data_IF_318084656830
#
_entry.id   IF_318084656830
#
_cell.length_a   1.000
_cell.length_b   1.000
_cell.length_c   1.000
_cell.angle_alpha   90.00
_cell.angle_beta   90.00
_cell.angle_gamma   90.00
#
_symmetry.space_group_name_H-M   'P 1'
#
loop_
_entity.id
_entity.type
_entity.pdbx_description
1 polymer ?
#
# COMPACT_ATOMS: atom_id res chain seq x y z
N UNK A 1 2.69 4.70 -17.35
CA UNK A 1 2.68 5.43 -16.73
C UNK A 1 3.47 5.33 -15.42
N UNK A 2 4.27 6.56 -15.09
CA UNK A 2 5.07 6.36 -14.06
C UNK A 2 5.05 6.00 -12.65
N UNK A 3 5.97 5.13 -11.96
CA UNK A 3 6.30 4.70 -10.70
C UNK A 3 7.43 5.18 -9.98
N UNK A 4 6.97 5.76 -8.95
CA UNK A 4 8.25 5.72 -7.66
C UNK A 4 9.35 4.22 -7.51
N UNK A 5 8.28 3.32 -7.48
CA UNK A 5 8.88 1.82 -7.20
C UNK A 5 10.30 1.60 -8.20
N UNK A 6 10.14 1.80 -9.47
CA UNK A 6 11.18 2.07 -10.51
C UNK A 6 12.49 2.38 -9.93
N UNK A 7 12.25 3.73 -9.28
CA UNK A 7 13.92 4.00 -8.87
C UNK A 7 14.69 3.01 -7.68
N UNK A 8 13.51 2.50 -7.04
CA UNK A 8 14.00 1.02 -6.12
C UNK A 8 14.28 0.28 -6.59
N UNK A 9 14.03 -0.36 -8.04
CA UNK A 9 14.43 -1.04 -8.69
C UNK A 9 15.85 -0.78 -9.33
N UNK A 10 15.92 0.22 -9.85
CA UNK A 10 17.20 0.84 -10.23
C UNK A 10 18.71 0.37 -8.77
N UNK A 11 17.72 0.93 -7.89
CA UNK A 11 19.13 0.85 -6.72
C UNK A 11 19.22 -0.20 -6.21
N UNK A 12 18.16 -1.45 -6.63
CA UNK A 12 18.13 -2.60 -6.16
C UNK A 12 19.04 -3.21 -7.38
N UNK A 13 19.09 -3.18 -8.70
CA UNK A 13 19.92 -3.29 -9.76
C UNK A 13 20.91 -2.99 -9.70
N UNK A 14 21.17 -2.18 -9.22
CA UNK A 14 22.96 -1.46 -8.60
C UNK A 14 23.73 -2.03 -7.52
N UNK A 15 23.03 -2.72 -6.47
CA UNK A 15 23.45 -3.49 -5.17
C UNK A 15 24.68 -4.17 -5.62
N UNK A 16 25.57 -3.77 -4.81
CA UNK A 16 26.48 -5.24 -4.37
C UNK A 16 25.99 -6.61 -4.40
N UNK A 17 25.52 -6.59 -2.78
CA UNK A 17 24.69 -7.46 -2.14
C UNK A 17 22.94 -7.80 -2.89
N UNK A 18 22.86 -7.84 -3.97
CA UNK A 18 21.70 -7.47 -4.90
C UNK A 18 21.29 -9.40 -4.77
N UNK A 19 20.05 -9.48 -3.89
CA UNK A 19 19.31 -11.21 -4.01
C UNK A 19 18.65 -11.00 -4.92
N UNK A 20 17.63 -11.95 -5.15
CA UNK A 20 16.35 -12.08 -6.07
C UNK A 20 15.47 -11.19 -5.30
N UNK A 21 14.75 -10.52 -6.31
CA UNK A 21 13.53 -9.53 -5.47
C UNK A 21 12.33 -10.02 -5.71
N UNK A 22 11.66 -9.75 -4.76
CA UNK A 22 10.19 -10.13 -4.84
C UNK A 22 9.25 -9.23 -4.18
N UNK A 23 8.79 -8.67 -5.33
CA UNK A 23 7.09 -7.44 -5.34
C UNK A 23 5.90 -8.45 -5.02
N UNK A 24 5.63 -8.11 -3.57
CA UNK A 24 4.44 -8.21 -3.28
C UNK A 24 3.58 -7.00 -2.93
N UNK A 25 2.56 -7.68 -3.20
CA UNK A 25 1.18 -6.42 -2.98
C UNK A 25 -0.15 -6.64 -3.20
N UNK A 26 -1.41 -5.96 -2.73
CA UNK A 26 -2.33 -6.85 -3.91
C UNK A 26 -2.36 -6.88 -4.97
N UNK A 27 -3.68 -7.36 -5.42
CA UNK A 27 -4.00 -7.56 -6.74
C UNK A 27 -4.30 -6.47 -7.21
N UNK A 28 -4.13 -6.22 -8.88
CA UNK A 28 -3.79 -5.15 -9.96
C UNK A 28 -3.02 -4.28 -9.04
N UNK A 29 -2.65 -4.17 -8.37
CA UNK A 29 -1.81 -2.89 -7.85
C UNK A 29 -0.10 -2.48 -9.44
N UNK A 30 -0.66 -3.37 -10.35
CA UNK A 30 0.15 -3.34 -10.98
C UNK A 30 1.98 -3.54 -11.26
N UNK A 31 2.10 -5.12 -10.78
CA UNK A 31 3.50 -5.86 -10.50
C UNK A 31 3.82 -5.73 -11.52
N UNK A 32 2.84 -7.04 -12.33
CA UNK A 32 3.66 -7.62 -13.61
C UNK A 32 3.61 -6.18 -14.56
N UNK A 33 3.01 -5.04 -15.03
CA UNK A 33 3.69 -4.20 -15.35
C UNK A 33 4.50 -3.07 -15.13
N UNK A 34 4.95 -3.07 -13.71
CA UNK A 34 6.36 -2.63 -12.95
C UNK A 34 7.54 -3.59 -13.42
N UNK A 35 7.67 -5.06 -13.24
CA UNK A 35 8.33 -6.17 -13.74
C UNK A 35 8.52 -5.68 -14.65
N UNK A 36 7.97 -5.32 -15.87
CA UNK A 36 8.18 -5.41 -17.61
C UNK A 36 8.80 -4.00 -18.24
N UNK A 37 7.77 -2.93 -17.33
CA UNK A 37 8.33 -1.69 -17.76
C UNK A 37 10.07 -1.53 -17.59
N UNK A 38 10.56 -2.02 -16.05
CA UNK A 38 11.65 -2.02 -15.74
C UNK A 38 12.69 -2.59 -16.51
N UNK A 39 12.39 -3.66 -17.06
CA UNK A 39 13.02 -4.71 -17.43
C UNK A 39 13.52 -3.99 -19.24
N UNK A 40 12.04 -3.30 -19.48
CA UNK A 40 12.31 -2.48 -21.01
C UNK A 40 13.74 -1.47 -21.05
N UNK A 41 12.77 -0.65 -19.93
CA UNK A 41 13.54 0.16 -18.98
C UNK A 41 15.16 0.26 -19.04
N UNK A 42 15.46 -0.87 -18.39
CA UNK A 42 16.89 -1.16 -17.27
C UNK A 42 18.13 -2.46 -18.19
N UNK A 43 17.36 -3.07 -18.43
CA UNK A 43 18.11 -4.23 -19.49
C UNK A 43 18.16 -4.58 -21.21
N UNK A 44 18.98 -5.20 -21.58
CA UNK A 44 18.53 -5.21 -23.45
C UNK A 44 18.02 -6.31 -23.69
N UNK A 45 17.55 -7.23 -22.82
CA UNK A 45 16.67 -8.15 -22.87
C UNK A 45 16.18 -8.43 -21.81
N UNK A 46 14.47 -8.94 -21.48
CA UNK A 46 13.86 -9.89 -20.78
C UNK A 46 13.24 -11.32 -20.81
N UNK A 47 13.43 -12.16 -20.37
CA UNK A 47 12.99 -13.00 -20.19
C UNK A 47 11.59 -13.43 -19.10
N UNK A 48 10.21 -13.14 -19.54
CA UNK A 48 9.16 -13.21 -18.46
C UNK A 48 8.30 -14.74 -18.59
N UNK A 49 8.45 -15.34 -17.66
CA UNK A 49 7.80 -16.50 -17.53
C UNK A 49 6.60 -16.22 -16.32
N UNK A 50 4.98 -16.49 -16.61
CA UNK A 50 3.88 -16.26 -16.13
C UNK A 50 4.31 -17.99 -15.87
N UNK A 51 3.97 -18.46 -14.83
CA UNK A 51 3.31 -19.90 -13.82
C UNK A 51 2.73 -19.99 -13.28
N UNK A 52 1.53 -19.15 -13.86
CA UNK A 52 0.12 -19.55 -13.79
C UNK A 52 -0.16 -20.22 -15.22
N UNK A 53 -1.07 -21.32 -14.88
CA UNK A 53 -1.23 -22.74 -15.98
C UNK A 53 -0.12 -23.21 -16.94
N UNK A 54 1.06 -22.90 -16.60
CA UNK A 54 2.57 -23.25 -16.96
C UNK A 54 2.54 -24.76 -16.54
N UNK A 55 2.39 -25.66 -17.69
CA UNK A 55 2.70 -27.05 -17.01
C UNK A 55 4.70 -27.22 -16.99
N UNK A 56 4.88 -26.50 -18.39
CA UNK A 56 6.26 -27.04 -18.95
C UNK A 56 7.29 -26.00 -17.99
N UNK A 57 7.00 -25.50 -17.50
CA UNK A 57 7.87 -24.69 -16.37
C UNK A 57 7.59 -25.03 -15.01
N UNK A 58 6.07 -26.11 -14.53
CA UNK A 58 6.02 -26.52 -13.40
C UNK A 58 6.65 -27.85 -13.15
N UNK A 59 6.85 -28.38 -14.68
CA UNK A 59 7.78 -29.54 -14.47
C UNK A 59 9.02 -29.50 -14.70
N UNK A 60 9.69 -28.19 -14.92
CA UNK A 60 10.59 -27.85 -15.14
C UNK A 60 11.45 -27.70 -13.59
N UNK A 61 11.18 -27.15 -13.10
CA UNK A 61 11.16 -26.50 -11.08
C UNK A 61 11.13 -27.99 -10.73
N UNK A 62 10.20 -28.77 -11.12
CA UNK A 62 9.85 -30.39 -9.37
C UNK A 62 11.00 -31.10 -10.50
N UNK A 63 11.37 -31.50 -11.36
CA UNK A 63 12.53 -31.74 -11.83
C UNK A 63 13.73 -32.20 -10.37
N UNK A 64 14.19 -30.67 -10.61
CA UNK A 64 15.66 -30.80 -9.86
C UNK A 64 16.00 -28.93 -9.68
N UNK A 65 16.65 -28.72 -8.47
CA UNK A 65 16.99 -26.87 -8.66
C UNK A 65 18.54 -26.73 -9.01
N UNK A 66 19.11 -27.42 -9.43
CA UNK A 66 19.87 -26.89 -10.40
C UNK A 66 20.13 -26.00 -11.13
N UNK A 67 20.96 -24.59 -10.44
CA UNK A 67 21.14 -23.67 -11.61
C UNK A 67 21.05 -23.45 -13.28
N UNK A 68 21.88 -24.46 -13.44
CA UNK A 68 22.36 -24.49 -14.57
C UNK A 68 21.71 -25.01 -15.86
N UNK A 69 20.65 -26.24 -15.13
CA UNK A 69 19.91 -26.57 -15.86
C UNK A 69 18.55 -26.05 -15.95
N UNK A 70 18.27 -24.84 -15.03
CA UNK A 70 17.44 -24.32 -14.57
C UNK A 70 17.28 -23.01 -16.09
N UNK A 71 18.72 -22.53 -16.05
CA UNK A 71 18.79 -21.68 -16.94
C UNK A 71 18.88 -22.47 -18.46
N UNK A 72 19.01 -23.32 -18.44
CA UNK A 72 19.28 -24.30 -20.11
C UNK A 72 18.08 -24.30 -20.36
N UNK A 73 16.99 -24.42 -19.24
CA UNK A 73 15.68 -25.38 -19.34
C UNK A 73 14.67 -23.82 -19.65
N UNK A 74 15.32 -22.80 -19.17
CA UNK A 74 14.72 -21.18 -19.54
C UNK A 74 15.25 -20.88 -20.80
N UNK A 75 16.25 -20.75 -21.29
CA UNK A 75 16.74 -20.37 -22.48
C UNK A 75 15.92 -21.22 -23.37
N UNK A 76 15.62 -22.62 -23.50
CA UNK A 76 14.92 -23.48 -24.37
C UNK A 76 13.69 -23.08 -24.41
N UNK A 77 13.24 -22.29 -23.44
CA UNK A 77 11.88 -21.89 -23.20
C UNK A 77 11.65 -20.60 -23.83
N UNK A 78 12.01 -19.71 -23.89
CA UNK A 78 12.68 -18.33 -24.37
C UNK A 78 12.99 -18.23 -25.84
N UNK A 79 13.97 -19.50 -25.99
CA UNK A 79 14.29 -20.13 -27.56
C UNK A 79 15.64 -19.05 -27.69
N UNK A 80 16.46 -18.59 -26.99
CA UNK A 80 17.35 -17.67 -26.96
C UNK A 80 18.20 -17.94 -25.79
N UNK A 81 19.76 -17.12 -25.90
CA UNK A 81 19.92 -17.34 -24.48
C UNK A 81 20.37 -16.35 -23.58
N UNK A 82 20.36 -16.47 -22.25
CA UNK A 82 19.94 -15.61 -21.15
C UNK A 82 21.64 -15.05 -20.82
N UNK A 83 22.05 -13.84 -21.11
CA UNK A 83 23.15 -13.20 -20.98
C UNK A 83 22.73 -12.64 -19.65
N UNK A 84 23.91 -13.00 -18.52
CA UNK A 84 23.53 -12.93 -17.05
C UNK A 84 23.78 -11.60 -16.32
N UNK A 85 24.55 -10.46 -17.69
CA UNK A 85 24.70 -9.31 -17.14
C UNK A 85 23.34 -8.25 -18.24
N UNK A 86 22.86 -8.55 -18.93
CA UNK A 86 21.82 -8.01 -19.78
C UNK A 86 20.42 -8.63 -19.77
N UNK A 87 19.81 -9.58 -19.13
CA UNK A 87 18.58 -10.12 -19.40
C UNK A 87 18.28 -10.11 -17.58
N UNK A 88 17.03 -9.55 -17.82
CA UNK A 88 16.02 -9.62 -16.73
C UNK A 88 15.19 -10.65 -16.62
N UNK A 89 15.06 -11.90 -15.48
CA UNK A 89 14.85 -12.81 -15.61
C UNK A 89 12.91 -12.42 -14.72
N UNK A 90 11.95 -12.80 -14.95
CA UNK A 90 10.69 -12.08 -14.49
C UNK A 90 10.05 -13.41 -14.15
N UNK A 91 9.49 -13.73 -13.28
CA UNK A 91 8.59 -14.74 -12.75
C UNK A 91 7.34 -14.40 -12.04
N UNK A 92 6.23 -14.64 -12.93
CA UNK A 92 5.41 -13.62 -12.48
C UNK A 92 4.43 -14.84 -12.03
N UNK A 93 3.48 -14.90 -10.96
CA UNK A 93 2.78 -15.39 -10.42
C UNK A 93 3.18 -16.95 -9.62
N UNK A 94 4.56 -16.42 -8.88
CA UNK A 94 5.37 -17.48 -8.63
C UNK A 94 5.22 -18.53 -7.58
N UNK A 95 3.66 -18.14 -6.81
CA UNK A 95 3.42 -19.25 -5.89
C UNK A 95 2.44 -20.56 -6.62
N UNK A 96 2.43 -20.15 -7.58
CA UNK A 96 1.78 -21.41 -8.65
C UNK A 96 2.96 -22.49 -8.74
N UNK A 97 3.95 -22.22 -8.51
CA UNK A 97 5.06 -23.56 -8.66
C UNK A 97 5.72 -23.08 -7.26
N UNK A 98 5.38 -23.70 -6.47
CA UNK A 98 6.08 -23.36 -5.40
C UNK A 98 7.71 -24.00 -5.40
N UNK A 99 8.19 -24.68 -6.37
CA UNK A 99 9.38 -24.45 -6.20
C UNK A 99 10.09 -24.19 -7.15
N UNK A 100 9.42 -23.37 -7.56
CA UNK A 100 10.31 -22.08 -8.35
C UNK A 100 10.34 -20.65 -7.43
N UNK A 101 9.72 -20.72 -6.46
CA UNK A 101 9.78 -20.02 -5.29
C UNK A 101 10.79 -20.56 -4.49
N UNK A 102 11.09 -21.84 -4.27
CA UNK A 102 12.02 -22.32 -3.39
C UNK A 102 13.73 -21.84 -4.49
N UNK A 103 13.53 -22.21 -5.46
CA UNK A 103 14.56 -22.10 -6.46
C UNK A 103 15.19 -20.50 -6.24
N UNK A 104 14.84 -19.75 -5.62
CA UNK A 104 15.79 -18.45 -5.59
C UNK A 104 17.03 -18.56 -4.49
N UNK A 105 16.97 -19.41 -3.90
CA UNK A 105 17.88 -19.83 -2.89
C UNK A 105 19.00 -19.87 -3.72
N UNK A 106 18.61 -20.93 -4.68
CA UNK A 106 19.76 -21.48 -5.40
C UNK A 106 20.51 -20.69 -6.57
N UNK A 107 19.81 -19.84 -6.32
CA UNK A 107 19.72 -18.28 -7.69
C UNK A 107 21.12 -17.82 -7.15
N UNK A 108 20.56 -17.14 -5.44
CA UNK A 108 21.70 -16.38 -5.05
C UNK A 108 22.77 -17.14 -4.02
N UNK A 109 23.01 -18.26 -4.18
CA UNK A 109 23.72 -18.84 -3.87
C UNK A 109 25.07 -19.48 -4.80
N UNK A 110 24.10 -20.65 -5.67
CA UNK A 110 25.37 -20.83 -6.93
C UNK A 110 25.56 -19.47 -8.64
N UNK A 111 24.17 -19.00 -8.40
CA UNK A 111 24.12 -17.87 -10.34
C UNK A 111 23.82 -16.74 -9.56
N UNK A 112 24.24 -15.77 -8.55
CA UNK A 112 24.20 -14.32 -8.29
C UNK A 112 23.99 -13.78 -9.46
N UNK A 113 24.79 -14.03 -10.31
CA UNK A 113 25.30 -12.97 -11.84
C UNK A 113 23.63 -12.54 -12.54
N UNK A 114 22.45 -13.91 -12.09
CA UNK A 114 21.40 -13.47 -12.96
C UNK A 114 20.45 -12.95 -11.99
N UNK A 115 19.96 -11.97 -12.31
CA UNK A 115 18.77 -10.49 -12.40
C UNK A 115 17.37 -11.42 -12.14
N UNK A 116 17.07 -11.34 -11.52
CA UNK A 116 15.65 -12.16 -11.05
C UNK A 116 14.66 -11.33 -10.03
N UNK A 117 13.22 -11.13 -10.87
CA UNK A 117 12.52 -10.50 -10.40
C UNK A 117 11.20 -11.63 -10.14
N UNK A 118 10.88 -11.58 -9.10
CA UNK A 118 9.13 -12.26 -9.13
C UNK A 118 8.27 -11.37 -8.15
N UNK A 119 6.95 -11.66 -9.02
CA UNK A 119 6.09 -11.09 -8.07
C UNK A 119 5.21 -12.68 -7.97
N UNK A 120 3.81 -11.83 -7.02
CA UNK A 120 3.19 -13.05 -6.81
C UNK A 120 1.70 -12.32 -6.06
N UNK A 121 0.36 -12.49 -6.35
CA UNK A 121 -0.75 -11.59 -5.91
C UNK A 121 -0.84 -12.49 -4.15
N UNK A 122 -0.67 -13.32 -4.29
CA UNK A 122 -0.78 -13.76 -3.05
C UNK A 122 0.50 -14.67 -1.77
N UNK A 123 1.38 -13.77 -1.78
CA UNK A 123 3.08 -14.72 -1.56
C UNK A 123 2.67 -14.42 -0.24
N UNK A 124 2.15 -13.49 0.39
CA UNK A 124 2.16 -13.28 1.67
C UNK A 124 1.12 -14.44 2.33
N UNK A 125 0.32 -15.18 1.82
CA UNK A 125 -0.41 -16.52 2.13
C UNK A 125 0.60 -17.82 1.84
N UNK A 126 1.48 -17.94 0.85
CA UNK A 126 1.82 -18.97 0.36
C UNK A 126 2.75 -18.75 1.55
N UNK A 127 3.13 -18.04 1.78
CA UNK A 127 4.74 -17.96 3.14
C UNK A 127 3.89 -19.02 4.44
N UNK A 128 2.90 -19.46 4.64
CA UNK A 128 1.93 -19.82 5.62
C UNK A 128 2.06 -21.56 5.47
N UNK A 129 2.20 -21.76 4.30
CA UNK A 129 1.50 -23.42 3.40
C UNK A 129 2.48 -24.24 3.51
N UNK A 130 3.70 -24.26 4.33
CA UNK A 130 4.65 -25.38 4.33
C UNK A 130 5.43 -25.73 3.43
N UNK A 131 5.97 -24.52 2.36
CA UNK A 131 6.57 -24.02 1.63
C UNK A 131 8.15 -23.91 1.59
N UNK A 132 9.11 -24.43 1.17
CA UNK A 132 10.52 -23.78 1.97
C UNK A 132 10.89 -22.61 1.17
N UNK A 133 10.44 -21.71 2.36
CA UNK A 133 10.35 -19.90 1.72
C UNK A 133 12.01 -19.87 1.40
N UNK A 134 12.75 -19.12 0.78
CA UNK A 134 13.97 -18.39 0.63
C UNK A 134 14.39 -17.65 1.52
N UNK A 135 14.24 -17.91 2.90
CA UNK A 135 14.76 -16.81 4.37
C UNK A 135 15.61 -16.65 3.88
N UNK A 136 15.66 -14.82 4.14
CA UNK A 136 17.40 -14.33 4.20
C UNK A 136 17.54 -14.48 2.68
N UNK A 137 17.38 -15.25 2.04
CA UNK A 137 17.84 -15.48 0.47
C UNK A 137 17.26 -14.25 -0.59
N UNK A 138 16.15 -13.61 -0.26
CA UNK A 138 15.77 -12.70 -1.42
C UNK A 138 15.47 -11.19 -0.30
N UNK A 139 15.03 -10.43 -1.61
CA UNK A 139 14.89 -9.28 -1.22
C UNK A 139 13.45 -8.92 -1.18
N UNK A 140 13.15 -7.68 -0.51
CA UNK A 140 11.42 -7.39 -1.08
C UNK A 140 11.25 -6.29 -1.30
N UNK A 141 10.04 -5.99 -2.00
CA UNK A 141 9.54 -4.83 -2.33
C UNK A 141 8.24 -4.82 -2.22
N UNK A 142 7.40 -3.72 -1.34
CA UNK A 142 6.29 -3.67 -1.69
C UNK A 142 5.43 -2.85 -2.32
N UNK A 143 4.74 -3.21 -3.17
CA UNK A 143 4.44 -2.34 -4.21
C UNK A 143 2.26 -1.79 -3.75
N UNK A 144 2.79 -0.40 -3.31
CA UNK A 144 1.11 0.29 -3.09
C UNK A 144 0.18 0.33 -4.73
N UNK A 145 -1.29 0.96 -4.22
CA UNK A 145 -1.62 1.88 -5.43
C UNK A 145 -1.01 2.88 -5.63
N UNK A 146 -1.11 3.88 -6.54
CA UNK A 146 -0.45 4.60 -6.70
C UNK A 146 -0.46 5.63 -5.56
N UNK A 147 0.46 6.43 -5.26
CA UNK A 147 0.34 7.74 -4.48
C UNK A 147 -0.02 8.75 -5.09
N UNK A 148 -0.81 9.66 -3.99
CA UNK A 148 -1.10 11.21 -4.91
C UNK A 148 -0.19 11.84 -6.05
N UNK A 149 1.19 11.76 -5.44
CA UNK A 149 2.13 11.99 -6.13
C UNK A 149 2.30 11.58 -7.57
N UNK A 150 2.37 10.07 -7.70
CA UNK A 150 2.49 9.31 -8.88
C UNK A 150 0.66 9.57 -9.56
N UNK A 151 -0.66 9.89 -8.91
CA UNK A 151 -1.76 10.15 -9.39
C UNK A 151 -1.30 11.34 -10.55
N UNK A 152 -0.83 12.57 -9.57
CA UNK A 152 -0.42 13.47 -10.07
C UNK A 152 0.11 13.45 -11.42
N UNK A 153 1.11 12.78 -11.86
CA UNK A 153 2.05 12.41 -12.60
C UNK A 153 1.44 11.83 -13.71
N UNK A 154 0.54 10.84 -13.27
CA UNK A 154 -0.47 10.12 -14.42
C UNK A 154 -1.44 10.60 -14.84
N UNK A 155 -1.91 11.48 -14.08
CA UNK A 155 -2.99 12.61 -15.13
C UNK A 155 -2.52 13.44 -15.82
N UNK A 156 -1.55 14.05 -16.19
CA UNK A 156 -0.85 15.16 -16.98
C UNK A 156 -0.62 16.63 -16.12
N UNK A 157 0.11 16.36 -14.65
CA UNK A 157 0.00 17.42 -13.56
C UNK A 157 1.36 17.33 -12.60
N UNK A 158 2.17 16.61 -14.01
CA UNK A 158 4.07 16.48 -13.64
C UNK A 158 4.84 17.78 -12.72
N UNK A 159 4.41 18.40 -13.60
CA UNK A 159 5.04 19.83 -12.78
C UNK A 159 4.86 20.10 -10.95
N UNK A 160 3.47 19.25 -10.71
CA UNK A 160 2.59 19.47 -9.29
C UNK A 160 3.21 18.76 -8.48
N UNK A 161 3.20 17.17 -9.30
CA UNK A 161 4.40 16.81 -8.52
C UNK A 161 5.50 16.89 -7.96
N UNK A 162 6.13 17.19 -8.79
CA UNK A 162 7.42 18.10 -9.21
C UNK A 162 7.71 18.83 -7.28
N UNK A 163 6.56 20.25 -7.93
CA UNK A 163 6.47 21.12 -7.03
C UNK A 163 6.68 20.49 -5.28
N UNK A 164 5.60 19.13 -4.81
CA UNK A 164 5.21 18.64 -4.24
C UNK A 164 6.99 18.35 -3.30
N UNK A 165 7.34 17.15 -4.55
CA UNK A 165 9.07 16.87 -4.67
C UNK A 165 9.80 17.42 -3.70
N UNK A 166 9.98 18.58 -4.31
CA UNK A 166 10.92 19.78 -3.85
C UNK A 166 10.37 20.48 -2.51
N UNK A 167 9.40 20.15 -2.25
CA UNK A 167 8.71 20.87 -0.84
C UNK A 167 8.61 22.68 -0.84
N UNK A 168 8.38 22.89 -2.35
CA UNK A 168 8.41 24.17 -2.52
C UNK A 168 6.34 24.97 -2.18
N UNK A 169 6.52 24.98 -0.96
CA UNK A 169 5.22 25.30 -0.14
C UNK A 169 4.79 26.70 -0.57
N UNK A 170 5.11 27.41 -1.10
CA UNK A 170 4.88 29.04 -1.90
C UNK A 170 4.41 28.68 -2.89
N UNK A 171 4.92 28.23 -3.77
CA UNK A 171 3.96 27.70 -5.32
C UNK A 171 3.09 27.44 -5.07
N UNK A 172 3.15 26.14 -4.11
CA UNK A 172 1.56 25.12 -3.84
C UNK A 172 0.63 25.62 -2.98
N UNK A 173 1.21 27.11 -2.66
CA UNK A 173 -0.34 27.74 -1.58
C UNK A 173 -0.39 28.21 -3.00
N UNK A 174 0.25 28.93 -4.12
CA UNK A 174 -0.73 30.15 -5.00
C UNK A 174 -1.18 29.00 -5.98
N UNK A 175 -1.01 27.67 -6.12
CA UNK A 175 -1.60 26.84 -6.89
C UNK A 175 -3.04 25.96 -6.18
N UNK A 176 -3.06 26.36 -4.96
CA UNK A 176 -3.90 25.62 -3.81
C UNK A 176 -5.04 25.00 -4.54
N UNK A 177 -5.90 25.44 -5.05
CA UNK A 177 -7.01 25.50 -5.94
C UNK A 177 -6.91 23.81 -6.73
N UNK A 178 -5.80 24.07 -7.26
CA UNK A 178 -5.59 22.95 -8.68
C UNK A 178 -5.33 21.50 -7.58
N UNK A 179 -4.82 21.85 -5.98
CA UNK A 179 -4.06 20.50 -5.38
C UNK A 179 -5.21 20.17 -5.04
N UNK A 180 -6.70 20.98 -4.59
CA UNK A 180 -7.74 20.51 -3.98
C UNK A 180 -8.64 19.73 -4.79
N UNK A 181 -8.52 19.86 -5.97
CA UNK A 181 -9.31 19.73 -7.22
C UNK A 181 -9.02 18.50 -7.67
N UNK A 182 -7.44 18.34 -7.72
CA UNK A 182 -6.94 16.83 -7.86
C UNK A 182 -7.27 15.85 -6.74
N UNK A 183 -7.26 16.21 -5.47
CA UNK A 183 -6.95 15.54 -4.61
C UNK A 183 -8.73 15.13 -4.31
N UNK A 184 -9.79 15.98 -4.60
CA UNK A 184 -11.05 15.62 -4.77
C UNK A 184 -10.96 14.46 -5.92
N UNK A 185 -10.50 14.52 -7.10
CA UNK A 185 -10.49 13.29 -8.24
C UNK A 185 -9.93 12.25 -7.53
N UNK A 186 -8.95 12.18 -7.11
CA UNK A 186 -8.09 11.03 -5.81
C UNK A 186 -8.98 10.50 -5.08
N UNK A 187 -9.97 11.09 -4.30
CA UNK A 187 -10.74 10.50 -3.29
C UNK A 187 -11.68 9.73 -4.02
N UNK A 188 -12.03 9.90 -5.26
CA UNK A 188 -12.87 9.30 -6.31
C UNK A 188 -12.44 8.21 -6.75
N UNK A 189 -11.28 8.44 -7.56
CA UNK A 189 -10.63 7.21 -8.52
C UNK A 189 -9.85 6.69 -7.67
N UNK A 190 -9.34 7.01 -6.65
CA UNK A 190 -8.19 6.12 -5.83
C UNK A 190 -7.05 5.81 -6.53
N UNK A 191 -5.98 4.95 -5.93
CA UNK A 191 -4.49 4.30 -6.58
C UNK A 191 -4.57 3.64 -7.21
N UNK A 192 -5.47 2.72 -7.67
CA UNK A 192 -5.61 1.40 -8.50
C UNK A 192 -5.14 1.79 -10.01
N UNK A 193 -4.17 1.07 -10.88
CA UNK A 193 -3.46 1.84 -11.90
C UNK A 193 -5.00 2.00 -13.09
N UNK A 194 -5.83 0.64 -13.06
CA UNK A 194 -6.73 0.57 -14.07
C UNK A 194 -7.36 1.48 -14.43
N UNK A 195 -7.81 2.01 -12.85
CA UNK A 195 -8.38 3.09 -12.65
C UNK A 195 -8.19 4.53 -12.49
N UNK A 196 -6.61 4.65 -12.46
CA UNK A 196 -6.26 5.85 -12.77
C UNK A 196 -6.17 6.45 -14.29
N UNK A 197 -5.68 5.17 -14.97
CA UNK A 197 -5.41 5.34 -16.13
C UNK A 197 -6.71 5.96 -17.18
N UNK A 198 -7.54 4.80 -16.97
CA UNK A 198 -9.36 5.28 -17.50
C UNK A 198 -9.62 6.59 -17.25
N UNK A 199 -9.46 6.75 -15.91
CA UNK A 199 -9.58 8.72 -15.55
C UNK A 199 -8.54 9.54 -16.52
N UNK A 200 -7.60 9.33 -16.71
CA UNK A 200 -6.27 10.45 -17.05
C UNK A 200 -6.72 10.05 -18.64
N UNK A 201 -7.27 8.96 -19.44
CA UNK A 201 -7.26 8.78 -20.42
C UNK A 201 -8.99 9.91 -21.15
N UNK A 202 -9.91 9.26 -20.28
CA UNK A 202 -11.09 9.67 -20.47
C UNK A 202 -11.91 10.55 -19.53
N UNK A 203 -11.67 11.27 -18.33
CA UNK A 203 -11.98 11.53 -17.55
C UNK A 203 -13.21 10.96 -17.39
N UNK A 204 -13.90 10.23 -17.16
CA UNK A 204 -15.20 9.64 -17.31
C UNK A 204 -15.47 8.88 -15.89
N UNK A 205 -15.86 9.45 -14.96
CA UNK A 205 -16.25 8.92 -13.24
C UNK A 205 -16.95 7.79 -13.30
N UNK A 206 -18.33 7.30 -14.37
CA UNK A 206 -18.86 6.37 -14.61
C UNK A 206 -18.19 5.31 -15.00
N UNK A 207 -16.79 5.41 -16.24
CA UNK A 207 -15.89 3.98 -16.11
C UNK A 207 -15.31 3.62 -15.29
N UNK A 208 -14.90 4.88 -14.43
CA UNK A 208 -13.90 4.89 -13.23
C UNK A 208 -14.27 3.65 -12.38
N UNK A 209 -15.66 4.17 -12.19
CA UNK A 209 -16.51 3.42 -10.44
C UNK A 209 -16.92 2.31 -11.44
N UNK A 210 -16.93 1.93 -13.00
CA UNK A 210 -17.30 0.50 -13.28
C UNK A 210 -15.81 -0.77 -13.22
N UNK A 211 -14.44 0.06 -13.17
CA UNK A 211 -13.24 -0.38 -12.97
C UNK A 211 -13.51 -0.57 -11.32
N UNK A 212 -13.50 -0.08 -10.55
CA UNK A 212 -13.69 -0.01 -9.12
C UNK A 212 -14.50 -1.54 -8.72
N UNK A 213 -15.58 -1.60 -9.13
CA UNK A 213 -16.53 -2.37 -9.07
C UNK A 213 -16.03 -4.00 -9.52
N UNK A 214 -15.17 -3.90 -10.58
CA UNK A 214 -14.53 -4.89 -10.94
C UNK A 214 -13.30 -5.76 -9.97
N UNK A 215 -12.69 -4.62 -9.75
CA UNK A 215 -11.91 -4.92 -8.95
C UNK A 215 -12.30 -5.65 -7.40
N UNK A 216 -13.43 -4.64 -6.73
CA UNK A 216 -13.82 -5.92 -5.98
C UNK A 216 -14.60 -6.85 -5.77
N UNK A 217 -15.40 -7.18 -7.06
CA UNK A 217 -15.72 -8.53 -7.27
C UNK A 217 -14.72 -9.43 -7.46
N UNK A 218 -13.21 -8.77 -8.23
CA UNK A 218 -12.26 -9.77 -8.17
C UNK A 218 -11.84 -10.15 -6.80
N UNK A 219 -11.39 -9.48 -5.74
CA UNK A 219 -10.92 -9.73 -4.55
C UNK A 219 -12.15 -10.49 -3.72
N UNK A 220 -13.51 -10.87 -4.08
CA UNK A 220 -14.34 -11.08 -3.60
C UNK A 220 -14.30 -12.69 -4.00
N UNK A 221 -14.05 -12.91 -5.25
CA UNK A 221 -13.65 -14.35 -5.56
C UNK A 221 -12.47 -14.78 -5.27
N UNK A 222 -11.44 -14.16 -5.11
CA UNK A 222 -10.35 -14.68 -4.24
C UNK A 222 -10.39 -15.32 -3.14
N UNK A 223 -11.01 -14.38 -2.13
CA UNK A 223 -11.68 -14.99 -0.78
C UNK A 223 -12.23 -16.38 -0.98
N UNK A 224 -13.12 -16.60 -1.95
CA UNK A 224 -13.13 -18.33 -2.67
C UNK A 224 -12.70 -19.38 -3.13
N UNK A 225 -11.44 -18.70 -3.54
CA UNK A 225 -10.57 -19.26 -4.73
C UNK A 225 -9.43 -20.00 -3.71
N UNK A 226 -8.73 -19.01 -3.02
CA UNK A 226 -7.70 -19.01 -2.25
C UNK A 226 -7.30 -19.13 -0.91
N UNK A 227 -8.61 -18.30 -0.07
CA UNK A 227 -8.64 -18.86 1.49
C UNK A 227 -9.61 -20.20 2.12
N UNK A 228 -8.73 -20.76 3.25
CA UNK A 228 -9.61 -21.93 3.54
C UNK A 228 -11.05 -21.33 3.39
N UNK A 229 -11.72 -23.06 3.53
CA UNK A 229 -13.22 -22.50 3.20
C UNK A 229 -13.74 -22.16 4.80
N UNK A 230 -13.47 -22.48 5.51
CA UNK A 230 -13.52 -22.13 7.16
C UNK A 230 -13.54 -20.72 7.54
N UNK A 231 -12.78 -19.90 6.95
CA UNK A 231 -12.83 -18.53 6.77
C UNK A 231 -13.51 -18.00 5.79
N UNK A 232 -13.41 -18.27 4.58
CA UNK A 232 -14.17 -17.39 3.59
C UNK A 232 -15.36 -16.31 4.25
N UNK A 233 -16.34 -17.43 5.19
CA UNK A 233 -17.64 -16.31 5.59
C UNK A 233 -17.36 -15.16 6.59
N UNK A 234 -15.84 -15.56 7.16
CA UNK A 234 -15.39 -14.60 7.94
C UNK A 234 -14.85 -13.72 7.69
N UNK A 235 -13.80 -13.70 6.38
CA UNK A 235 -13.42 -12.96 5.66
C UNK A 235 -14.28 -11.42 5.11
N UNK A 236 -15.60 -12.34 4.50
CA UNK A 236 -16.61 -12.12 3.50
C UNK A 236 -17.21 -10.36 4.44
N UNK A 237 -17.46 -11.17 5.45
CA UNK A 237 -18.21 -10.67 6.77
C UNK A 237 -17.40 -9.67 7.27
N UNK A 238 -16.17 -9.65 7.58
CA UNK A 238 -14.87 -8.83 8.17
C UNK A 238 -15.08 -7.30 7.08
N UNK A 239 -14.74 -7.91 5.79
CA UNK A 239 -14.65 -7.06 4.40
C UNK A 239 -15.55 -6.20 4.40
N UNK A 240 -16.83 -6.39 4.24
CA UNK A 240 -17.85 -5.79 4.27
C UNK A 240 -18.24 -4.59 5.36
N UNK A 241 -17.89 -5.56 6.99
CA UNK A 241 -18.32 -4.39 7.73
C UNK A 241 -17.14 -3.06 7.83
N UNK A 242 -16.27 -3.32 7.19
CA UNK A 242 -14.97 -2.12 7.07
C UNK A 242 -15.54 -0.47 6.80
N UNK A 243 -16.08 -0.41 6.27
CA UNK A 243 -16.87 1.24 5.88
C UNK A 243 -17.97 1.48 7.04
N UNK A 244 -18.27 0.51 7.59
CA UNK A 244 -19.17 1.08 8.70
C UNK A 244 -18.32 0.86 10.01
N UNK A 245 -17.34 0.36 10.24
CA UNK A 245 -16.27 0.73 11.40
C UNK A 245 -15.44 2.37 11.09
N UNK A 246 -15.27 2.46 9.96
CA UNK A 246 -14.22 3.46 9.34
C UNK A 246 -15.45 4.89 9.52
N UNK A 247 -16.88 5.10 9.52
CA UNK A 247 -17.61 5.95 9.42
C UNK A 247 -18.25 6.53 10.62
N UNK A 248 -17.44 5.39 11.96
CA UNK A 248 -18.13 6.25 13.22
C UNK A 248 -16.86 6.68 14.02
N UNK A 249 -17.38 7.89 14.68
CA UNK A 249 -16.15 8.68 15.60
C UNK A 249 -14.91 8.31 15.81
N UNK A 250 -15.04 6.95 16.71
CA UNK A 250 -13.92 6.35 16.88
C UNK A 250 -13.87 4.99 16.28
N UNK A 251 -13.32 5.13 15.49
CA UNK A 251 -12.70 4.21 14.59
C UNK A 251 -12.00 2.75 14.65
N UNK A 252 -11.93 2.76 16.59
CA UNK A 252 -10.77 1.70 16.50
C UNK A 252 -12.48 -0.06 15.99
N UNK A 253 -11.25 -0.68 15.79
CA UNK A 253 -12.27 -1.99 15.06
C UNK A 253 -13.09 -2.44 16.16
N UNK A 254 -14.28 -3.11 15.93
CA UNK A 254 -15.28 -3.46 16.87
C UNK A 254 -15.70 -5.06 16.35
N UNK A 255 -15.67 -5.92 17.22
CA UNK A 255 -16.02 -7.29 16.43
C UNK A 255 -17.45 -7.50 16.35
N UNK A 256 -17.75 -6.82 17.50
CA UNK A 256 -19.70 -6.65 17.47
C UNK A 256 -20.33 -6.22 16.09
N UNK A 257 -19.57 -5.23 15.49
CA UNK A 257 -20.18 -4.42 14.65
C UNK A 257 -19.58 -5.56 12.84
N UNK A 258 -19.43 -6.47 13.35
CA UNK A 258 -19.22 -7.86 12.21
C UNK A 258 -20.44 -8.57 12.30
N UNK A 259 -20.24 -9.09 13.67
CA UNK A 259 -21.77 -10.23 14.28
C UNK A 259 -21.82 -9.65 15.48
N UNK A 260 -23.05 -9.78 15.74
CA UNK A 260 -23.64 -9.39 17.51
C UNK A 260 -22.94 -10.86 18.01
N UNK A 261 -22.42 -10.09 19.39
CA UNK A 261 -21.33 -11.25 19.83
C UNK A 261 -20.56 -11.62 19.43
N UNK A 262 -19.76 -10.78 18.48
CA UNK A 262 -18.47 -11.26 17.62
C UNK A 262 -17.26 -11.16 18.80
N UNK A 263 -16.15 -12.42 18.49
CA UNK A 263 -15.00 -11.93 19.62
C UNK A 263 -14.00 -12.37 18.43
N UNK A 264 -12.71 -11.65 18.85
CA UNK A 264 -11.48 -11.49 18.26
C UNK A 264 -10.85 -12.83 18.16
N UNK A 265 -11.02 -14.06 18.15
CA UNK A 265 -10.47 -15.33 17.86
C UNK A 265 -11.23 -15.94 16.80
N UNK A 266 -12.24 -15.21 16.42
CA UNK A 266 -13.19 -15.63 15.19
C UNK A 266 -12.46 -15.20 13.93
N UNK A 267 -11.93 -13.76 14.05
CA UNK A 267 -11.84 -13.33 13.35
C UNK A 267 -10.44 -12.72 12.95
N UNK A 268 -8.68 -13.36 13.87
CA UNK A 268 -7.94 -13.16 13.97
C UNK A 268 -7.35 -13.42 13.08
N UNK A 269 -7.70 -15.15 12.29
CA UNK A 269 -7.68 -15.91 10.72
C UNK A 269 -7.84 -14.60 9.68
N UNK A 270 -9.20 -14.36 9.76
CA UNK A 270 -9.58 -13.47 8.45
C UNK A 270 -8.54 -12.04 8.59
N UNK A 271 -8.72 -11.46 9.39
CA UNK A 271 -8.15 -10.36 9.46
C UNK A 271 -6.10 -10.51 8.91
N UNK A 272 -5.79 -11.18 9.59
CA UNK A 272 -4.53 -11.88 9.07
C UNK A 272 -4.32 -12.22 7.54
N UNK A 273 -5.66 -12.50 7.15
CA UNK A 273 -5.39 -13.36 5.75
C UNK A 273 -5.65 -12.27 4.91
N UNK A 274 -6.16 -11.03 5.12
CA UNK A 274 -7.18 -10.10 4.69
C UNK A 274 -5.11 -9.05 4.46
N UNK A 275 -4.08 -8.92 5.56
CA UNK A 275 -3.34 -8.02 6.04
C UNK A 275 -2.32 -8.78 5.02
N UNK A 276 -2.16 -9.88 4.70
CA UNK A 276 -1.26 -11.04 3.98
C UNK A 276 -1.30 -11.06 2.53
N UNK A 277 -2.69 -10.60 1.77
CA UNK A 277 -2.97 -10.31 0.66
C UNK A 277 -2.46 -8.58 0.41
N UNK A 278 -2.39 -7.75 1.27
CA UNK A 278 -2.50 -6.22 1.07
C UNK A 278 -4.02 -5.87 1.26
N UNK A 279 -4.72 -6.41 1.30
CA UNK A 279 -5.87 -5.60 0.91
C UNK A 279 -6.45 -4.56 1.85
N UNK A 280 -5.95 -4.66 3.12
CA UNK A 280 -5.87 -3.93 4.54
C UNK A 280 -4.60 -3.14 5.12
N UNK A 281 -5.05 -2.53 5.22
CA UNK A 281 -3.84 -2.29 6.09
C UNK A 281 -4.30 -1.70 7.92
N UNK A 282 -3.70 -2.58 8.67
CA UNK A 282 -4.13 -2.69 10.50
C UNK A 282 -3.13 -1.65 11.14
N UNK A 283 -3.86 -0.43 11.67
CA UNK A 283 -3.07 0.78 12.15
C UNK A 283 -3.16 0.14 13.67
N UNK A 284 -2.39 -0.29 14.54
CA UNK A 284 -2.29 -0.60 15.83
C UNK A 284 -2.51 0.48 16.67
N UNK A 285 -3.15 0.46 18.00
CA UNK A 285 -2.99 1.59 18.86
C UNK A 285 -1.61 1.32 19.57
N UNK A 286 -1.07 2.42 20.29
CA UNK A 286 0.41 2.65 21.39
C UNK A 286 -0.37 3.11 22.28
N UNK A 287 0.62 2.29 23.29
CA UNK A 287 0.18 3.16 25.08
C UNK A 287 1.22 4.36 25.52
N UNK A 288 2.36 4.23 24.58
CA UNK A 288 3.02 5.44 25.06
C UNK A 288 3.90 5.96 24.03
N UNK A 289 4.60 7.08 24.13
CA UNK A 289 5.46 7.45 22.61
C UNK A 289 7.24 7.27 23.39
N UNK A 290 7.68 6.21 22.65
CA UNK A 290 8.65 5.49 22.94
C UNK A 290 9.12 5.12 21.41
N UNK A 291 10.80 5.45 21.75
CA UNK A 291 11.45 4.56 20.19
C UNK A 291 11.77 3.36 20.81
N UNK A 292 11.72 2.08 19.93
CA UNK A 292 10.75 1.66 18.76
C UNK A 292 9.10 1.81 19.51
N UNK A 293 8.25 2.83 18.83
CA UNK A 293 7.09 2.34 19.11
C UNK A 293 6.02 1.15 19.13
N UNK A 294 6.71 0.67 18.27
CA UNK A 294 6.65 -0.92 17.92
C UNK A 294 6.64 -1.53 19.79
N UNK A 295 7.58 -1.36 20.22
CA UNK A 295 7.36 -1.93 21.80
C UNK A 295 6.17 -1.59 22.55
N UNK A 296 5.10 -0.34 22.22
CA UNK A 296 4.23 -0.13 23.06
C UNK A 296 3.09 -0.05 22.72
N UNK A 297 3.03 -1.03 21.38
CA UNK A 297 1.96 -1.57 20.62
C UNK A 297 0.86 -1.88 21.28
N UNK A 298 -0.29 -2.00 21.33
CA UNK A 298 -1.66 -2.47 22.07
C UNK A 298 -2.05 -2.97 20.97
N UNK A 299 -2.09 -5.04 21.07
CA UNK A 299 -2.48 -6.07 20.04
C UNK A 299 -3.64 -6.21 19.77
N UNK A 300 -4.48 -5.83 20.90
CA UNK A 300 -5.89 -5.67 21.51
C UNK A 300 -6.64 -4.79 20.78
N UNK A 301 -6.38 -3.22 20.27
CA UNK A 301 -6.77 -2.59 19.58
C UNK A 301 -6.63 -1.73 18.62
N UNK A 302 -6.71 -1.50 16.98
CA UNK A 302 -6.38 -1.09 16.15
C UNK A 302 -7.66 -0.50 15.19
N UNK A 303 -7.04 0.44 14.00
CA UNK A 303 -8.44 0.26 13.36
C UNK A 303 -7.76 -0.67 11.89
N UNK A 304 -9.12 -0.35 11.17
CA UNK A 304 -8.64 -1.22 10.16
C UNK A 304 -8.81 -0.42 8.41
N UNK A 305 -7.98 -0.32 7.99
CA UNK A 305 -8.25 0.21 6.88
C UNK A 305 -8.16 -0.47 5.35
N UNK A 306 -8.41 0.27 4.06
CA UNK A 306 -8.64 -0.93 3.16
C UNK A 306 -7.48 -0.17 2.39
N UNK A 307 -6.68 -1.06 1.15
CA UNK A 307 -5.73 -0.80 0.60
C UNK A 307 -5.13 0.36 -0.45
N UNK A 308 -7.10 0.83 -0.78
CA UNK A 308 -7.40 2.01 -1.68
C UNK A 308 -8.44 2.95 -1.27
N UNK A 309 -8.12 4.23 -1.43
CA UNK A 309 -9.86 5.18 -0.78
C UNK A 309 -10.57 5.42 -1.62
N UNK A 310 -10.44 4.88 -3.37
CA UNK A 310 -11.44 5.17 -4.03
C UNK A 310 -12.09 3.94 -3.96
N UNK A 311 -11.65 2.72 -3.38
CA UNK A 311 -12.21 1.59 -3.23
C UNK A 311 -13.06 1.16 -2.08
N UNK A 312 -12.95 2.28 -1.21
CA UNK A 312 -13.34 2.48 0.10
C UNK A 312 -14.61 3.26 -0.55
N UNK A 313 -14.49 4.12 -1.67
CA UNK A 313 -15.87 4.88 -1.88
C UNK A 313 -16.51 4.33 -2.87
N UNK A 314 -16.43 3.53 -3.58
CA UNK A 314 -17.34 2.18 -4.39
C UNK A 314 -17.99 1.44 -3.47
N UNK A 315 -17.19 0.75 -2.02
CA UNK A 315 -18.23 -0.19 -1.29
C UNK A 315 -19.25 0.58 -0.42
N UNK A 316 -19.08 1.99 -0.02
CA UNK A 316 -20.66 2.91 0.60
C UNK A 316 -21.01 3.32 -0.39
N UNK A 317 -21.05 2.85 -2.41
CA UNK A 317 -21.65 3.44 -3.14
C UNK A 317 -21.37 5.32 -3.03
N UNK A 318 -20.83 5.98 -2.54
CA UNK A 318 -20.41 6.79 -3.19
C UNK A 318 -20.70 7.62 -4.48
N UNK A 319 -21.66 8.64 -4.60
CA UNK A 319 -21.57 9.40 -5.77
C UNK A 319 -20.78 10.54 -5.98
N UNK A 320 -19.82 10.55 -7.62
CA UNK A 320 -19.31 11.78 -7.99
C UNK A 320 -20.02 12.89 -7.57
N UNK A 321 -21.12 13.04 -7.65
CA UNK A 321 -21.68 14.48 -7.20
C UNK A 321 -21.63 15.02 -6.13
N UNK A 322 -22.14 14.17 -5.06
CA UNK A 322 -21.49 14.06 -3.27
C UNK A 322 -19.87 14.69 -3.07
N UNK A 323 -19.31 13.94 -3.21
CA UNK A 323 -17.78 14.35 -3.14
C UNK A 323 -17.17 15.42 -3.94
N UNK A 324 -17.95 15.70 -5.33
CA UNK A 324 -17.19 17.28 -6.23
C UNK A 324 -18.23 18.52 -5.72
N UNK A 325 -19.13 18.10 -5.32
CA UNK A 325 -20.01 19.28 -5.11
C UNK A 325 -19.59 19.75 -3.63
N UNK A 326 -20.10 18.86 -2.98
CA UNK A 326 -20.15 18.99 -1.65
C UNK A 326 -21.54 18.60 -0.81
N UNK A 327 -21.32 17.60 -0.19
CA UNK A 327 -23.25 17.94 0.60
C UNK A 327 -23.04 18.17 2.10
N UNK A 328 -23.76 18.80 2.75
CA UNK A 328 -23.91 18.65 4.31
C UNK A 328 -24.54 17.00 5.04
N UNK A 329 -24.37 16.57 4.05
CA UNK A 329 -24.97 14.83 4.72
C UNK A 329 -23.90 14.35 4.66
N UNK A 330 -22.60 14.35 3.72
CA UNK A 330 -21.52 13.49 3.51
C UNK A 330 -20.53 13.92 4.60
N UNK A 331 -20.58 15.18 5.37
CA UNK A 331 -19.39 15.67 6.58
C UNK A 331 -19.14 14.90 7.47
N UNK A 332 -19.73 13.85 7.65
CA UNK A 332 -19.28 12.60 8.87
C UNK A 332 -18.35 11.47 7.79
N UNK A 333 -18.45 11.16 6.93
CA UNK A 333 -17.92 10.10 5.92
C UNK A 333 -16.51 10.86 5.14
N UNK A 334 -16.48 12.32 5.00
CA UNK A 334 -15.64 12.97 4.39
C UNK A 334 -14.11 12.77 5.75
N UNK A 335 -14.75 13.03 7.05
CA UNK A 335 -13.37 12.70 8.05
C UNK A 335 -13.00 11.02 7.35
N UNK A 336 -13.85 10.20 7.12
CA UNK A 336 -13.24 8.51 7.32
C UNK A 336 -12.70 8.00 6.04
N UNK A 337 -12.84 9.00 4.74
CA UNK A 337 -12.10 9.19 3.28
C UNK A 337 -10.85 9.76 4.02
N UNK A 338 -10.80 11.23 4.52
CA UNK A 338 -9.69 11.70 4.90
C UNK A 338 -8.41 10.76 5.30
N UNK A 339 -8.94 10.06 6.69
CA UNK A 339 -7.87 9.58 7.09
C UNK A 339 -7.19 8.09 6.67
N UNK A 340 -8.26 7.75 5.51
CA UNK A 340 -8.66 6.37 4.80
C UNK A 340 -6.98 7.09 3.63
N UNK A 341 -7.16 7.78 3.00
CA UNK A 341 -6.01 8.30 2.03
C UNK A 341 -4.64 8.72 3.12
N UNK A 342 -5.14 9.61 4.22
CA UNK A 342 -3.49 9.60 5.01
C UNK A 342 -2.85 8.57 5.20
N UNK A 343 -3.48 6.96 5.92
CA UNK A 343 -3.47 5.93 5.83
C UNK A 343 -2.84 5.20 4.78
N UNK A 344 -3.22 5.53 3.87
CA UNK A 344 -2.69 5.17 2.77
C UNK A 344 -1.23 5.34 1.39
N UNK A 345 -1.30 6.99 1.70
CA UNK A 345 0.11 7.72 1.52
C UNK A 345 1.12 7.49 2.37
N UNK A 346 0.54 7.55 3.84
CA UNK A 346 1.72 7.04 5.30
C UNK A 346 2.48 5.78 4.71
N UNK A 347 1.33 4.96 4.12
CA UNK A 347 2.19 3.60 3.93
C UNK A 347 3.13 3.46 2.84
N UNK A 348 3.04 4.43 1.93
CA UNK A 348 3.71 4.26 0.54
C UNK A 348 5.28 5.15 1.01
N UNK A 349 5.30 5.37 2.35
CA UNK A 349 6.91 6.29 2.80
C UNK A 349 7.59 4.40 3.75
N UNK A 350 8.76 4.38 3.07
CA UNK A 350 9.23 3.65 3.42
C UNK A 350 9.68 3.38 4.73
N UNK A 351 10.29 2.45 5.36
CA UNK A 351 10.66 2.41 6.70
C UNK A 351 9.72 2.93 7.90
N UNK A 352 8.36 3.45 7.65
CA UNK A 352 7.41 4.14 8.43
C UNK A 352 6.59 3.31 8.74
N UNK A 353 6.78 3.28 10.10
CA UNK A 353 6.18 3.05 11.46
C UNK A 353 4.83 3.35 11.72
N UNK A 354 3.77 3.35 11.32
CA UNK A 354 2.68 3.56 11.53
C UNK A 354 1.35 2.96 12.28
N UNK A 355 1.19 3.91 13.09
CA UNK A 355 0.59 3.89 14.47
C UNK A 355 -1.08 4.53 15.04
N UNK A 356 -1.58 4.78 15.88
CA UNK A 356 -2.10 5.80 16.56
C UNK A 356 -2.38 5.67 18.00
N UNK A 357 -2.65 6.77 18.43
CA UNK A 357 -2.79 6.74 20.34
C UNK A 357 -4.03 7.49 20.47
N UNK A 358 -4.69 6.54 21.79
CA UNK A 358 -5.79 7.22 22.37
C UNK A 358 -4.92 6.69 24.25
N UNK A 359 -5.60 8.06 24.69
CA UNK A 359 -5.73 7.34 26.62
C UNK A 359 -6.53 7.16 26.53
N UNK A 360 -6.74 6.27 28.21
CA UNK A 360 -7.49 4.68 28.67
C UNK A 360 -8.37 5.68 28.65
N UNK A 361 -8.94 6.78 28.93
CA UNK A 361 -10.08 7.31 29.46
C UNK A 361 -11.00 7.47 27.73
N UNK A 362 -10.16 7.92 26.68
CA UNK A 362 -10.86 8.05 25.28
C UNK A 362 -11.05 9.50 25.34
N UNK A 363 -10.02 10.44 26.08
CA UNK A 363 -11.02 11.83 26.01
C UNK A 363 -9.30 12.54 25.37
N UNK A 364 -8.51 11.89 24.77
CA UNK A 364 -7.65 12.21 23.55
C UNK A 364 -7.39 11.16 22.28
N UNK A 365 -7.62 11.14 21.80
CA UNK A 365 -7.44 10.92 20.55
C UNK A 365 -6.26 11.74 19.16
N UNK A 366 -5.05 10.42 19.02
CA UNK A 366 -3.93 11.01 17.42
C UNK A 366 -4.62 10.02 16.55
N UNK A 367 -5.10 10.45 15.56
CA UNK A 367 -5.26 10.02 14.05
C UNK A 367 -3.88 8.87 13.81
N UNK A 368 -2.85 9.48 13.47
CA UNK A 368 -1.53 8.39 13.28
C UNK A 368 -0.95 8.77 14.29
N UNK A 369 0.37 7.96 14.43
CA UNK A 369 1.52 8.46 15.57
C UNK A 369 2.58 7.60 14.48
N UNK A 370 3.51 8.47 14.40
CA UNK A 370 4.54 7.78 13.17
C UNK A 370 5.80 7.74 13.79
N UNK A 371 6.20 6.72 13.30
CA UNK A 371 7.64 6.16 14.02
C UNK A 371 8.79 6.53 12.90
N UNK A 372 9.26 7.45 12.66
CA UNK A 372 10.49 7.50 11.48
C UNK A 372 12.06 6.91 11.60
N UNK A 373 12.25 6.06 12.76
CA UNK A 373 13.25 5.31 13.32
C UNK A 373 13.76 6.49 14.07
N UNK A 374 14.25 8.02 14.29
CA UNK A 374 14.49 8.71 14.94
C UNK A 374 13.56 9.87 15.71
N UNK A 375 12.55 9.85 15.32
CA UNK A 375 11.97 10.66 16.03
C UNK A 375 10.16 10.09 15.87
N UNK A 376 9.08 10.68 16.74
CA UNK A 376 8.13 10.05 17.09
C UNK A 376 7.11 11.19 16.39
N UNK A 377 6.63 11.63 15.61
CA UNK A 377 5.66 12.66 15.19
C UNK A 377 4.13 11.85 14.91
N UNK A 378 3.39 13.04 16.19
CA UNK A 378 1.78 12.75 15.99
C UNK A 378 1.00 12.99 15.58
N UNK A 379 0.48 13.16 14.16
CA UNK A 379 -0.60 13.43 13.30
C UNK A 379 -2.11 13.56 13.87
N UNK A 380 -2.30 14.62 13.58
CA UNK A 380 -4.12 14.82 13.77
C UNK A 380 -4.67 15.22 12.34
N UNK A 381 -5.65 14.72 11.69
CA UNK A 381 -6.31 15.13 10.44
C UNK A 381 -7.82 15.63 10.27
N UNK A 382 -7.48 16.50 9.53
CA UNK A 382 -8.37 17.60 9.43
C UNK A 382 -9.15 17.26 8.06
N UNK A 383 -10.35 17.27 7.86
CA UNK A 383 -10.86 16.66 6.11
C UNK A 383 -11.52 18.37 5.67
N UNK A 384 -11.32 19.88 6.83
CA UNK A 384 -11.51 20.96 6.35
C UNK A 384 -10.58 21.83 6.74
N UNK A 385 -10.39 22.98 6.71
CA UNK A 385 -9.56 24.29 7.28
C UNK A 385 -9.57 24.36 8.90
N UNK A 386 -10.38 23.68 9.52
CA UNK A 386 -10.45 23.60 11.54
C UNK A 386 -9.51 23.31 11.55
N UNK A 387 -8.61 24.89 12.33
CA UNK A 387 -6.94 24.31 12.82
C UNK A 387 -7.36 24.35 14.57
N UNK A 388 -7.94 23.52 14.89
CA UNK A 388 -8.61 23.13 16.58
C UNK A 388 -7.45 22.27 16.87
N UNK A 389 -6.39 21.91 17.39
CA UNK A 389 -5.44 20.82 17.55
C UNK A 389 -5.79 20.45 19.20
N UNK A 390 -6.99 20.75 19.86
CA UNK A 390 -6.85 20.39 21.01
C UNK A 390 -6.19 19.00 21.77
N UNK A 391 -6.30 18.30 20.95
CA UNK A 391 -5.52 16.48 21.01
C UNK A 391 -4.31 16.43 20.82
N UNK A 392 -3.67 17.06 19.92
CA UNK A 392 -2.24 17.11 19.65
C UNK A 392 -1.64 18.05 20.56
N UNK A 393 -2.61 19.11 21.43
CA UNK A 393 -1.61 20.16 22.38
C UNK A 393 -1.83 18.96 23.72
N UNK A 394 -2.95 18.22 24.33
CA UNK A 394 -3.28 17.34 25.32
C UNK A 394 -1.92 16.16 25.09
N UNK A 395 -1.55 15.68 23.76
CA UNK A 395 -0.52 14.72 23.11
C UNK A 395 1.13 15.51 23.63
N UNK A 396 1.10 16.44 23.11
CA UNK A 396 2.57 17.54 23.28
C UNK A 396 2.39 17.37 24.83
N UNK A 397 1.93 18.16 25.58
CA UNK A 397 2.03 17.97 27.45
C UNK A 397 2.54 17.09 27.73
N UNK A 398 1.93 15.86 27.68
CA UNK A 398 2.08 14.53 28.11
C UNK A 398 3.78 13.76 27.41
N UNK A 399 3.90 13.79 26.43
CA UNK A 399 4.95 13.11 25.58
C UNK A 399 6.00 14.17 25.29
N UNK A 400 5.79 15.72 25.15
CA UNK A 400 6.95 16.35 24.62
C UNK A 400 7.47 16.15 22.88
N UNK A 401 6.69 15.83 21.93
CA UNK A 401 7.01 15.44 20.80
C UNK A 401 8.23 16.86 20.46
N UNK A 402 8.78 16.50 19.56
CA UNK A 402 9.57 17.45 18.56
C UNK A 402 9.27 18.48 17.92
N UNK A 403 8.36 17.58 17.26
CA UNK A 403 7.50 18.03 15.97
C UNK A 403 5.85 17.40 16.75
N UNK A 404 4.86 18.58 16.19
CA UNK A 404 3.38 17.99 15.83
C UNK A 404 2.81 18.07 14.40
N UNK A 405 2.10 16.97 13.66
CA UNK A 405 1.62 17.41 12.97
C UNK A 405 0.43 17.69 12.67
N UNK A 406 -0.48 18.99 12.14
CA UNK A 406 -1.90 18.44 11.51
C UNK A 406 -1.74 18.79 10.17
N UNK A 407 -2.24 17.66 9.54
CA UNK A 407 -2.65 17.75 8.00
C UNK A 407 -4.41 18.16 8.04
N UNK A 408 -4.53 19.12 6.81
CA UNK A 408 -5.53 19.73 6.50
C UNK A 408 -5.92 20.68 5.04
N UNK A 409 -6.93 21.01 5.04
CA UNK A 409 -6.87 21.87 3.79
C UNK A 409 -6.52 23.02 4.20
N UNK A 410 -6.13 23.75 4.67
CA UNK A 410 -5.28 25.18 4.99
C UNK A 410 -3.91 25.00 4.75
N UNK A 411 -3.39 25.82 4.50
CA UNK A 411 -2.00 26.37 3.91
C UNK A 411 -0.78 25.49 4.92
N UNK A 412 0.33 25.04 4.26
CA UNK A 412 1.64 25.30 5.09
C UNK A 412 1.92 26.57 5.81
N UNK A 413 1.96 25.96 6.95
CA UNK A 413 2.07 26.87 8.25
C UNK A 413 3.23 25.82 9.63
N UNK A 414 4.22 26.44 9.27
CA UNK A 414 5.24 26.20 10.59
C UNK A 414 4.75 26.79 12.05
N UNK A 415 4.51 26.53 13.14
CA UNK A 415 5.19 26.70 14.61
C UNK A 415 5.65 26.40 15.37
N UNK A 416 5.96 26.74 16.48
CA UNK A 416 7.19 26.38 16.99
C UNK A 416 7.18 24.67 16.74
N UNK A 417 5.95 24.33 17.43
CA UNK A 417 5.85 22.54 17.62
C UNK A 417 5.08 22.07 17.04
N UNK A 418 4.55 23.20 16.32
CA UNK A 418 3.22 22.42 14.94
C UNK A 418 3.71 22.71 13.89
N UNK A 419 3.28 21.87 13.04
CA UNK A 419 3.65 21.92 11.72
C UNK A 419 2.36 21.81 10.93
N UNK A 420 1.26 22.79 10.58
CA UNK A 420 0.00 22.46 9.69
C UNK A 420 0.85 21.88 7.97
N UNK A 421 0.48 20.70 7.76
CA UNK A 421 1.07 19.91 6.29
C UNK A 421 -0.29 19.90 5.21
N UNK A 422 -0.28 20.25 4.48
CA UNK A 422 -2.03 20.43 3.63
C UNK A 422 -1.72 19.08 3.36
N UNK A 423 -2.89 18.59 3.28
CA UNK A 423 -3.13 17.22 2.94
C UNK A 423 -2.83 16.18 1.56
N UNK A 424 -2.69 17.35 0.66
CA UNK A 424 -1.95 16.86 -0.85
C UNK A 424 -0.76 16.88 -0.97
N UNK A 425 -0.07 17.07 0.54
CA UNK A 425 1.62 17.25 0.77
C UNK A 425 1.99 16.04 1.88
N UNK A 426 0.82 15.34 2.51
CA UNK A 426 1.28 14.45 3.44
C UNK A 426 2.53 13.65 3.29
N UNK A 427 2.52 12.92 1.93
CA UNK A 427 4.01 12.11 1.67
C UNK A 427 5.29 13.05 2.01
N UNK A 428 5.30 14.28 2.13
CA UNK A 428 6.26 15.32 2.98
C UNK A 428 6.75 14.91 4.23
N UNK A 429 5.85 14.46 5.02
CA UNK A 429 5.71 14.41 6.10
C UNK A 429 7.67 13.83 7.12
N UNK A 430 8.27 13.13 5.82
CA UNK A 430 9.67 12.92 6.51
C UNK A 430 10.30 14.22 7.10
N UNK A 431 10.47 14.13 7.70
CA UNK A 431 11.86 15.29 8.90
C UNK A 431 12.94 14.98 8.11
N UNK A 432 13.42 16.34 7.72
CA UNK A 432 14.77 16.41 7.25
C UNK A 432 15.57 16.05 8.77
N UNK A 433 16.48 15.41 8.74
CA UNK A 433 17.53 15.65 9.85
C UNK A 433 18.58 16.74 9.35
#
# INVERSE_FOLDING_TARGET
>A
MYRIAIEKLYKWKNSKRRKPLIIEGARQVGKTWLMKEFGKQAYADTVYINFDSNSRMADLFSADLDTDRLIMGLELYAGRKINPENTLLIFDEVQEVPRALASLKYFYENAPQYHIVCAGSLLGIALHQGTSFPVGKVDFLKLYPLSFSEFLMATGNERFAELLKNKDYEMITSFKQTYIDALKHYYFVGGMPEAVQSFAESKDFNEVRAIQKRILAAYEQDFSKHAPNEIVPKIRMLWNSIPSQLARENKKFIYGLVREGGRAREYETAIMWLSDCGLVHKVSRVNAAGIPLKAYEDLKAFKLFIVDVGLLGCMTGLRQRTLLDGDDLFVEFKGALTEQYVCQQLKTIEDLGVYYYTNDRGSCEIDFVVDTGEQIVPIEVKAETNLRAKSLKTYRDRFEPELSVRTSMADYKKEDWLLNLPLYAIENITVES
#
